data_IF_833898161983
#
_entry.id   IF_833898161983
#
_cell.length_a   1.000
_cell.length_b   1.000
_cell.length_c   1.000
_cell.angle_alpha   90.00
_cell.angle_beta   90.00
_cell.angle_gamma   90.00
#
_symmetry.space_group_name_H-M   'P 1'
#
loop_
_entity.id
_entity.type
_entity.pdbx_description
1 polymer ?
#
# COMPACT_ATOMS: atom_id res chain seq x y z
N UNK A 1 -29.08 0.60 12.34
CA UNK A 1 -27.48 0.78 12.02
C UNK A 1 -26.85 1.66 13.04
N UNK A 2 -25.55 1.26 14.12
CA UNK A 2 -25.39 1.63 14.59
C UNK A 2 -24.89 3.20 14.24
N UNK A 3 -24.74 3.88 15.41
CA UNK A 3 -24.18 5.10 15.13
C UNK A 3 -22.64 5.23 14.78
N UNK A 4 -22.70 6.20 13.59
CA UNK A 4 -20.61 6.11 13.82
C UNK A 4 -19.60 6.07 15.09
N UNK A 5 -20.09 7.02 15.90
CA UNK A 5 -19.46 7.11 16.82
C UNK A 5 -18.99 5.76 17.27
N UNK A 6 -20.24 4.80 17.12
CA UNK A 6 -20.19 3.45 17.83
C UNK A 6 -19.13 2.68 16.64
N UNK A 7 -18.76 2.98 15.53
CA UNK A 7 -18.28 1.88 14.34
C UNK A 7 -16.79 1.97 14.79
N UNK A 8 -16.81 3.70 14.46
CA UNK A 8 -15.09 4.51 15.17
C UNK A 8 -14.53 3.76 16.05
N UNK A 9 -15.24 3.53 17.55
CA UNK A 9 -14.51 2.38 18.12
C UNK A 9 -14.12 1.29 18.17
N UNK A 10 -15.27 0.54 17.36
CA UNK A 10 -15.19 -0.73 16.42
C UNK A 10 -13.62 -1.12 15.71
N UNK A 11 -13.52 -0.45 14.93
CA UNK A 11 -12.64 0.72 13.91
C UNK A 11 -11.43 0.68 14.47
N UNK A 12 -11.27 1.23 15.83
CA UNK A 12 -10.28 1.47 16.76
C UNK A 12 -9.47 0.40 17.01
N UNK A 13 -10.60 -0.63 18.08
CA UNK A 13 -10.32 -2.05 18.37
C UNK A 13 -10.13 -2.99 17.25
N UNK A 14 -10.32 -2.56 15.96
CA UNK A 14 -10.09 -3.66 14.67
C UNK A 14 -8.26 -3.38 14.67
N UNK A 15 -7.92 -1.60 14.79
CA UNK A 15 -6.50 -2.02 14.62
C UNK A 15 -5.44 -2.43 15.63
N UNK A 16 -6.05 -2.14 16.68
CA UNK A 16 -5.41 -1.93 17.46
C UNK A 16 -5.12 -3.72 18.25
N UNK A 17 -6.09 -4.25 17.87
CA UNK A 17 -6.30 -6.01 18.33
C UNK A 17 -6.20 -6.95 16.91
N UNK A 18 -6.35 -6.31 15.92
CA UNK A 18 -6.05 -7.27 14.72
C UNK A 18 -4.67 -6.54 13.66
N UNK A 19 -5.55 -5.54 13.58
CA UNK A 19 -4.07 -4.45 12.94
C UNK A 19 -2.25 -4.92 13.53
N UNK A 20 -2.67 -4.25 14.44
CA UNK A 20 -1.37 -4.17 15.30
C UNK A 20 -0.98 -5.49 16.55
N UNK A 21 -2.19 -5.65 16.88
CA UNK A 21 -2.11 -7.19 17.70
C UNK A 21 -1.27 -6.72 18.76
N UNK A 22 -1.56 -5.84 19.60
CA UNK A 22 -0.75 -5.32 20.56
C UNK A 22 -0.57 -5.64 21.90
N UNK A 23 0.44 -6.02 22.13
CA UNK A 23 0.89 -7.70 23.36
C UNK A 23 0.96 -6.57 24.55
N UNK A 24 0.48 -7.03 25.51
CA UNK A 24 0.94 -6.41 27.46
C UNK A 24 2.47 -6.38 27.42
N UNK A 25 2.19 -4.84 27.62
CA UNK A 25 3.80 -4.46 28.22
C UNK A 25 4.68 -3.83 26.60
N UNK A 26 4.20 -4.27 25.71
CA UNK A 26 4.63 -3.55 24.25
C UNK A 26 3.96 -2.12 24.22
N UNK A 27 5.46 -1.07 23.59
CA UNK A 27 4.87 0.40 23.46
C UNK A 27 4.11 0.34 21.93
N UNK A 28 3.07 1.10 21.62
CA UNK A 28 2.28 2.07 20.51
C UNK A 28 3.09 3.43 20.30
N UNK A 29 3.70 3.89 18.94
CA UNK A 29 3.65 4.60 18.62
C UNK A 29 2.66 4.87 17.66
N UNK A 30 1.87 6.01 17.94
CA UNK A 30 0.94 6.46 16.75
C UNK A 30 1.40 7.66 16.41
N UNK A 31 1.44 7.66 14.45
CA UNK A 31 2.16 8.04 13.59
C UNK A 31 0.34 9.27 13.29
N UNK A 32 0.52 10.42 13.50
CA UNK A 32 -1.71 10.70 13.02
C UNK A 32 -1.12 11.94 12.69
N UNK A 33 -1.85 12.79 11.71
CA UNK A 33 -2.62 14.23 11.17
C UNK A 33 -2.97 14.65 12.67
N UNK A 34 -2.90 16.18 13.19
CA UNK A 34 -3.89 16.62 13.84
C UNK A 34 -4.71 16.41 14.37
N UNK A 35 -5.81 16.93 13.14
CA UNK A 35 -6.88 16.58 12.94
C UNK A 35 -7.62 15.42 13.16
N UNK A 36 -7.41 14.42 13.14
CA UNK A 36 -7.18 12.99 13.23
C UNK A 36 -7.34 12.77 14.85
N UNK A 37 -6.65 13.65 15.91
CA UNK A 37 -6.53 13.21 17.25
C UNK A 37 -7.89 13.06 18.05
N UNK A 38 -9.27 12.69 17.73
CA UNK A 38 -10.24 12.36 18.43
C UNK A 38 -10.07 10.80 18.29
N UNK A 39 -10.15 10.23 16.83
CA UNK A 39 -10.05 9.02 16.48
C UNK A 39 -8.48 8.44 17.18
N UNK A 40 -7.17 8.86 16.95
CA UNK A 40 -6.19 8.80 17.85
C UNK A 40 -6.28 8.40 18.87
N UNK A 41 -6.86 9.01 20.09
CA UNK A 41 -7.51 8.92 21.35
C UNK A 41 -8.57 7.26 21.66
N UNK A 42 -9.01 7.70 20.38
CA UNK A 42 -10.17 6.03 20.65
C UNK A 42 -9.03 4.47 20.58
N UNK A 43 -8.10 4.76 19.90
CA UNK A 43 -6.94 3.73 19.70
C UNK A 43 -6.00 4.10 20.92
N UNK A 44 -5.84 5.08 21.40
CA UNK A 44 -4.92 4.32 22.81
C UNK A 44 -5.97 4.06 23.83
N UNK A 45 -7.31 4.54 23.91
CA UNK A 45 -8.00 3.85 25.01
C UNK A 45 -7.88 2.25 24.73
N UNK A 46 -8.31 2.11 23.67
CA UNK A 46 -8.44 0.08 23.47
C UNK A 46 -6.69 -0.20 23.38
N UNK A 47 -5.51 0.89 23.02
CA UNK A 47 -4.32 0.02 23.54
C UNK A 47 -4.46 -0.03 24.85
N UNK A 48 -4.66 0.70 25.79
CA UNK A 48 -4.44 1.03 27.57
C UNK A 48 -5.21 -0.38 27.87
N UNK A 49 -6.75 -1.02 26.96
CA UNK A 49 -7.33 -1.84 27.61
C UNK A 49 -6.55 -3.50 27.63
N UNK A 50 -6.03 -3.26 26.50
CA UNK A 50 -5.06 -4.72 25.72
C UNK A 50 -3.61 -4.76 26.90
N UNK A 51 -3.38 -3.66 27.58
CA UNK A 51 -2.37 -3.54 28.48
C UNK A 51 -1.10 -3.32 27.79
N UNK A 52 -1.38 -2.35 26.74
CA UNK A 52 -0.08 -1.27 26.54
C UNK A 52 0.63 -0.83 27.03
N UNK A 53 1.84 -0.91 27.20
CA UNK A 53 2.71 -0.48 28.34
C UNK A 53 2.56 1.66 28.34
N UNK A 54 2.73 1.90 26.90
CA UNK A 54 2.67 3.33 26.83
C UNK A 54 2.16 3.87 25.20
N UNK A 55 1.76 5.04 25.14
CA UNK A 55 0.87 5.43 23.49
C UNK A 55 2.11 6.28 23.59
N UNK A 56 2.76 6.47 22.23
CA UNK A 56 3.95 7.56 22.07
C UNK A 56 3.01 8.14 20.78
N UNK A 57 2.22 9.78 21.01
CA UNK A 57 1.96 10.71 19.78
C UNK A 57 2.71 11.00 18.82
N UNK A 58 3.09 10.77 17.65
CA UNK A 58 3.76 11.61 16.66
C UNK A 58 2.72 11.88 15.82
N UNK A 59 2.35 13.47 15.95
CA UNK A 59 1.25 14.15 14.88
C UNK A 59 2.48 14.68 14.05
N UNK A 60 1.19 14.82 12.86
CA UNK A 60 1.46 15.47 11.68
C UNK A 60 0.44 16.32 12.01
N UNK A 61 0.93 18.02 10.59
CA UNK A 61 0.31 18.78 10.35
C UNK A 61 0.47 19.45 9.39
N UNK A 62 -0.41 18.96 8.62
CA UNK A 62 -0.52 19.22 6.49
C UNK A 62 -0.68 20.42 6.38
N UNK A 63 -1.17 21.78 7.17
CA UNK A 63 -1.10 22.70 6.97
C UNK A 63 0.18 23.23 7.12
N UNK A 64 0.88 23.12 8.24
CA UNK A 64 2.07 23.29 8.88
C UNK A 64 3.34 22.91 7.87
N UNK A 65 3.12 21.25 7.10
CA UNK A 65 4.24 21.09 6.21
C UNK A 65 4.15 21.95 5.02
N UNK A 66 2.78 22.15 4.28
CA UNK A 66 2.64 22.95 3.70
C UNK A 66 3.15 24.89 3.47
N UNK A 67 3.06 25.11 4.66
CA UNK A 67 3.84 26.69 4.96
C UNK A 67 5.36 26.51 5.36
N UNK A 68 5.82 25.18 5.37
CA UNK A 68 7.10 24.99 5.84
C UNK A 68 7.71 25.02 4.07
N UNK A 69 7.23 24.04 3.25
CA UNK A 69 7.64 23.90 2.12
C UNK A 69 7.51 25.19 0.71
N UNK A 70 6.62 26.30 1.52
CA UNK A 70 6.51 27.68 0.82
C UNK A 70 7.20 28.94 1.07
N UNK A 71 7.47 28.65 2.55
CA UNK A 71 8.38 29.84 2.77
C UNK A 71 9.81 29.43 3.80
N UNK A 72 10.03 28.30 4.00
CA UNK A 72 11.42 27.97 5.37
C UNK A 72 12.33 28.07 3.80
N UNK A 73 13.47 28.69 4.63
CA UNK A 73 14.54 28.85 4.53
C UNK A 73 14.92 27.17 3.32
N UNK A 74 15.56 27.34 2.06
CA UNK A 74 16.14 26.11 1.41
C UNK A 74 16.85 24.98 2.19
N UNK A 75 17.99 25.05 2.84
CA UNK A 75 18.60 24.31 3.54
C UNK A 75 17.76 23.21 4.69
N UNK A 76 16.89 23.82 4.85
CA UNK A 76 15.73 22.77 5.45
C UNK A 76 15.64 21.48 4.84
N UNK A 77 15.69 21.52 3.76
CA UNK A 77 15.18 20.85 2.83
C UNK A 77 16.40 19.23 2.06
N UNK A 78 17.35 19.97 2.89
CA UNK A 78 18.49 18.87 2.97
C UNK A 78 19.04 18.48 4.20
N UNK A 79 17.86 18.60 5.58
CA UNK A 79 18.75 18.20 6.46
C UNK A 79 17.81 17.58 7.19
N UNK A 80 17.34 16.27 8.28
CA UNK A 80 16.52 15.74 8.99
C UNK A 80 16.84 16.36 10.69
N UNK A 81 15.77 16.28 11.69
CA UNK A 81 16.07 16.48 12.94
C UNK A 81 16.55 15.32 13.11
N UNK A 82 17.65 15.31 14.40
CA UNK A 82 18.47 13.98 14.44
C UNK A 82 17.22 13.88 15.90
N UNK A 83 16.25 14.24 16.54
CA UNK A 83 15.65 13.96 17.68
C UNK A 83 14.28 12.96 16.71
N UNK A 84 13.89 12.99 15.68
CA UNK A 84 12.75 12.27 14.27
C UNK A 84 13.55 11.14 14.26
N UNK A 85 15.40 11.49 13.97
CA UNK A 85 15.64 9.82 14.06
C UNK A 85 16.03 8.78 15.17
N UNK A 86 16.25 9.65 16.11
CA UNK A 86 16.54 8.52 17.27
C UNK A 86 15.01 8.52 17.94
N UNK A 87 13.79 9.18 17.71
CA UNK A 87 12.65 8.36 18.11
C UNK A 87 12.55 7.29 17.12
N UNK A 88 12.50 7.52 15.79
CA UNK A 88 12.17 6.13 14.82
C UNK A 88 13.14 4.87 15.47
N UNK A 89 14.04 5.55 15.24
CA UNK A 89 15.33 4.10 15.77
C UNK A 89 15.18 3.41 17.01
N UNK A 90 14.61 4.67 18.17
CA UNK A 90 14.97 3.72 19.66
C UNK A 90 13.72 2.60 19.38
N UNK A 91 12.22 3.12 19.25
CA UNK A 91 10.92 2.54 19.06
C UNK A 91 11.18 1.47 18.41
N UNK A 92 11.75 1.52 17.56
CA UNK A 92 11.37 0.14 16.45
C UNK A 92 12.69 -0.60 17.30
N UNK A 93 14.19 -0.32 17.97
CA UNK A 93 14.48 -1.33 18.14
C UNK A 93 13.81 -1.88 19.76
N UNK A 94 13.48 -1.35 20.21
CA UNK A 94 12.38 -2.19 21.27
C UNK A 94 11.28 -2.91 20.69
N UNK A 95 11.10 -3.21 19.68
CA UNK A 95 9.21 -3.99 19.42
C UNK A 95 8.74 -3.02 19.52
N UNK A 96 8.38 -1.71 19.52
CA UNK A 96 7.13 -1.11 19.67
C UNK A 96 6.45 -1.47 18.31
N UNK A 97 5.04 -1.49 18.31
CA UNK A 97 4.17 -1.01 17.39
C UNK A 97 3.48 0.02 16.98
N UNK A 98 3.67 0.14 15.63
CA UNK A 98 3.57 1.41 14.51
C UNK A 98 1.95 1.42 14.29
N UNK A 99 1.07 2.69 14.59
CA UNK A 99 -0.18 2.65 13.45
C UNK A 99 0.57 3.90 12.86
N UNK A 100 0.22 4.61 11.52
CA UNK A 100 0.76 5.16 10.55
C UNK A 100 -1.08 5.39 10.13
N UNK A 101 -1.56 6.56 10.60
CA UNK A 101 -3.11 7.31 9.81
C UNK A 101 -2.80 8.26 8.78
N UNK A 102 -3.09 7.79 7.48
CA UNK A 102 -2.93 8.16 6.58
C UNK A 102 -4.60 9.18 6.21
N UNK A 103 -4.49 9.92 6.19
CA UNK A 103 -5.62 11.25 6.40
C UNK A 103 -5.41 12.49 5.21
N UNK A 104 -4.45 12.27 4.42
CA UNK A 104 -3.58 13.23 4.43
C UNK A 104 -4.80 14.25 2.88
N UNK A 105 -4.16 15.78 2.91
CA UNK A 105 -5.18 16.15 1.55
C UNK A 105 -4.41 15.77 0.71
N UNK A 106 -4.99 15.34 -0.54
CA UNK A 106 -4.37 15.24 -1.56
C UNK A 106 -3.62 16.41 -2.72
N UNK A 107 -4.28 17.33 -2.83
CA UNK A 107 -3.77 19.02 -3.12
C UNK A 107 -2.75 20.08 -1.98
N UNK A 108 -2.71 19.67 -0.70
CA UNK A 108 -2.06 19.90 -0.06
C UNK A 108 -0.30 20.44 -0.71
N UNK A 109 0.02 19.59 -1.53
CA UNK A 109 0.93 19.98 -1.82
C UNK A 109 1.28 21.01 -3.51
N UNK A 110 0.05 21.19 -4.14
CA UNK A 110 0.02 22.21 -5.03
C UNK A 110 0.63 23.23 -5.32
N UNK A 111 0.98 23.85 -5.88
CA UNK A 111 1.80 24.93 -6.36
C UNK A 111 3.25 25.30 -5.48
N UNK A 112 3.37 23.96 -4.63
CA UNK A 112 5.13 23.78 -4.37
C UNK A 112 5.79 23.59 -4.91
N UNK A 113 6.73 23.95 -4.51
CA UNK A 113 8.43 23.40 -5.90
C UNK A 113 8.67 21.92 -5.64
N UNK A 114 8.44 21.75 -6.83
CA UNK A 114 8.89 20.27 -6.64
C UNK A 114 10.03 19.61 -6.28
N UNK A 115 11.04 20.23 -6.48
CA UNK A 115 12.49 20.84 -5.81
C UNK A 115 12.63 20.53 -4.66
N UNK A 116 12.18 21.09 -3.57
CA UNK A 116 11.88 21.58 -2.27
C UNK A 116 11.08 19.91 -1.49
N UNK A 117 10.64 19.31 -2.33
CA UNK A 117 9.36 18.33 -2.05
C UNK A 117 10.85 16.92 -2.43
N UNK A 118 10.92 16.73 -3.56
CA UNK A 118 12.00 16.14 -3.68
C UNK A 118 13.49 16.27 -2.78
N UNK A 119 13.95 16.82 -2.92
CA UNK A 119 14.86 16.87 -1.63
C UNK A 119 14.79 16.41 -0.30
N UNK A 120 13.63 16.59 0.33
CA UNK A 120 13.27 16.74 1.56
C UNK A 120 13.02 15.03 1.69
N UNK A 121 12.08 14.32 0.85
CA UNK A 121 12.00 12.84 0.25
C UNK A 121 12.97 12.34 0.60
N UNK A 122 14.52 12.39 -0.37
CA UNK A 122 15.38 11.87 -0.85
C UNK A 122 16.69 12.12 1.01
N UNK A 123 16.39 12.88 1.39
CA UNK A 123 17.12 13.23 2.68
C UNK A 123 16.42 12.68 4.12
N UNK A 124 14.95 12.43 4.21
CA UNK A 124 14.74 12.18 5.32
C UNK A 124 14.61 10.38 4.62
N UNK A 125 14.21 10.15 3.28
CA UNK A 125 14.82 8.45 3.04
C UNK A 125 15.64 7.71 3.50
N UNK A 126 17.12 8.80 3.69
CA UNK A 126 18.42 8.02 4.11
C UNK A 126 18.63 8.56 5.18
N UNK A 127 17.98 9.36 6.03
CA UNK A 127 18.02 10.03 7.51
C UNK A 127 17.32 8.43 8.31
N UNK A 128 16.17 7.61 7.42
CA UNK A 128 15.14 6.71 8.28
C UNK A 128 15.59 5.81 7.71
N UNK A 129 15.90 5.13 6.96
CA UNK A 129 16.70 4.26 6.12
C UNK A 129 17.06 3.01 6.83
N UNK A 130 17.56 2.90 8.11
CA UNK A 130 17.24 1.92 9.17
C UNK A 130 16.03 1.30 9.47
N UNK A 131 14.98 2.65 9.94
CA UNK A 131 14.09 2.10 10.45
C UNK A 131 12.92 1.28 9.68
N UNK A 132 13.61 1.95 8.26
CA UNK A 132 12.43 1.47 6.88
C UNK A 132 12.67 -0.05 6.73
N UNK A 133 14.12 -0.36 7.04
CA UNK A 133 14.55 -1.78 7.02
C UNK A 133 14.00 -2.72 7.49
N UNK A 134 13.65 -2.56 9.13
CA UNK A 134 12.86 -2.87 9.81
C UNK A 134 11.44 -3.26 9.69
N UNK A 135 10.67 -1.84 9.03
CA UNK A 135 9.59 -2.41 9.29
C UNK A 135 9.27 -3.31 7.49
N UNK A 136 10.12 -2.82 6.63
CA UNK A 136 9.76 -3.85 5.55
C UNK A 136 10.57 -5.56 6.00
N UNK A 137 11.13 -5.78 7.27
CA UNK A 137 11.60 -7.03 7.38
C UNK A 137 11.04 -8.01 8.42
N UNK A 138 9.06 -6.97 8.88
CA UNK A 138 9.30 -7.18 9.29
C UNK A 138 9.28 -7.22 11.36
N UNK A 139 10.17 -6.61 11.61
CA UNK A 139 11.28 -6.52 13.30
C UNK A 139 9.82 -6.77 14.21
N UNK A 140 9.03 -5.00 13.59
CA UNK A 140 8.07 -5.15 14.90
C UNK A 140 6.66 -4.35 14.29
N UNK A 141 5.57 -4.40 14.96
CA UNK A 141 4.23 -4.81 14.44
C UNK A 141 4.17 -3.62 13.94
N UNK A 142 3.63 -3.54 12.69
CA UNK A 142 2.63 -1.81 11.78
C UNK A 142 1.86 -1.73 11.30
N UNK A 143 0.68 -1.36 11.46
CA UNK A 143 -0.47 -0.99 10.19
C UNK A 143 -0.52 0.60 9.61
N UNK A 144 -0.83 0.34 8.93
CA UNK A 144 -1.73 1.40 7.77
C UNK A 144 -3.09 1.82 7.67
N UNK A 145 -3.45 2.65 8.43
CA UNK A 145 -5.09 3.18 8.61
C UNK A 145 -5.42 4.48 7.96
N UNK A 146 -6.63 4.46 7.51
CA UNK A 146 -7.44 5.88 7.17
C UNK A 146 -8.54 6.38 7.61
N UNK A 147 -8.79 8.07 8.25
CA UNK A 147 -9.62 8.20 8.43
C UNK A 147 -10.11 9.58 7.90
N UNK A 148 -10.89 9.81 7.49
CA UNK A 148 -11.63 10.90 6.95
C UNK A 148 -10.86 12.20 7.35
N UNK A 149 -10.49 13.06 6.59
CA UNK A 149 -10.46 14.15 7.02
C UNK A 149 -11.51 15.44 6.15
N UNK A 150 -11.82 16.78 5.91
CA UNK A 150 -12.33 17.51 5.59
C UNK A 150 -11.91 17.64 4.14
N UNK A 151 -10.56 18.19 3.91
CA UNK A 151 -9.75 18.44 3.19
C UNK A 151 -10.27 16.97 2.23
N UNK A 152 -9.39 15.77 2.47
CA UNK A 152 -9.65 14.77 1.97
C UNK A 152 -11.19 14.58 1.27
N UNK A 153 -12.11 14.10 2.29
CA UNK A 153 -13.76 13.83 1.95
C UNK A 153 -14.37 15.18 0.93
N UNK A 154 -13.59 16.20 0.68
CA UNK A 154 -14.26 17.19 -0.13
C UNK A 154 -13.50 16.94 -1.86
N UNK A 155 -11.98 16.13 -1.99
CA UNK A 155 -11.35 16.22 -2.92
C UNK A 155 -12.55 14.75 -3.58
N UNK A 156 -12.86 13.67 -2.62
CA UNK A 156 -13.38 12.12 -2.63
C UNK A 156 -14.99 12.89 -2.94
N UNK A 157 -15.55 13.92 -2.62
CA UNK A 157 -17.18 14.39 -2.69
C UNK A 157 -17.19 15.75 -2.49
N UNK A 158 -16.94 16.34 -3.93
CA UNK A 158 -16.35 17.76 -4.25
C UNK A 158 -18.46 18.67 -4.24
N UNK A 159 -19.07 17.77 -4.95
CA UNK A 159 -20.32 17.86 -4.85
C UNK A 159 -21.26 17.90 -3.48
N UNK A 160 -20.81 17.32 -2.34
CA UNK A 160 -21.27 17.34 -1.33
C UNK A 160 -20.46 18.27 -0.49
N UNK A 161 -21.28 19.33 0.72
CA UNK A 161 -20.99 19.90 1.34
C UNK A 161 -20.32 18.87 2.79
N UNK A 162 -18.94 19.88 3.46
CA UNK A 162 -18.21 19.47 4.33
C UNK A 162 -18.39 18.11 5.08
N UNK A 163 -19.72 18.66 6.03
CA UNK A 163 -20.30 17.28 6.86
C UNK A 163 -20.62 16.13 6.25
N UNK A 164 -21.59 16.56 5.06
CA UNK A 164 -21.86 15.34 4.26
C UNK A 164 -21.15 14.32 3.75
N UNK A 165 -20.03 15.24 3.41
CA UNK A 165 -18.67 14.39 2.82
C UNK A 165 -18.20 13.59 3.82
N UNK A 166 -17.61 14.31 4.57
CA UNK A 166 -16.98 13.37 5.82
C UNK A 166 -17.68 12.36 5.82
N UNK A 167 -19.28 12.29 6.34
CA UNK A 167 -20.02 11.35 6.54
C UNK A 167 -19.94 9.82 5.76
N UNK A 168 -20.26 10.57 4.70
CA UNK A 168 -20.28 9.76 3.31
C UNK A 168 -18.71 9.01 3.18
N UNK A 169 -17.62 9.50 3.40
CA UNK A 169 -15.97 8.63 3.37
C UNK A 169 -16.25 7.78 4.57
N UNK A 170 -16.74 8.78 5.74
CA UNK A 170 -16.47 7.50 6.94
C UNK A 170 -17.12 6.23 6.87
N UNK A 171 -18.44 6.20 6.18
CA UNK A 171 -19.35 5.09 5.66
C UNK A 171 -18.79 4.45 4.77
N UNK A 172 -17.77 4.61 3.51
CA UNK A 172 -17.07 3.79 2.79
C UNK A 172 -15.81 3.10 3.19
N UNK A 173 -14.91 4.14 4.56
CA UNK A 173 -14.13 3.67 4.98
C UNK A 173 -14.27 2.35 5.69
N UNK A 174 -15.55 2.42 7.15
CA UNK A 174 -16.18 1.22 7.69
C UNK A 174 -16.16 0.28 7.03
N UNK A 175 -17.28 0.47 5.87
CA UNK A 175 -17.53 -0.70 5.09
C UNK A 175 -16.26 -1.34 4.17
N UNK A 176 -15.06 -0.82 3.45
CA UNK A 176 -14.15 -1.39 3.58
C UNK A 176 -13.23 -2.29 4.35
N UNK A 177 -13.20 -1.62 5.64
CA UNK A 177 -12.66 -2.33 7.01
C UNK A 177 -13.49 -3.26 7.59
N UNK A 178 -14.81 -3.18 6.99
CA UNK A 178 -15.79 -4.63 7.25
C UNK A 178 -16.04 -3.88 8.76
N UNK A 179 -16.23 -3.02 9.64
CA UNK A 179 -16.64 -2.32 10.61
C UNK A 179 -18.14 -1.94 11.05
N UNK A 180 -18.96 -2.01 9.31
CA UNK A 180 -20.03 -1.81 9.28
C UNK A 180 -21.30 -2.52 9.94
N UNK A 181 -20.67 -4.08 9.94
CA UNK A 181 -21.62 -5.37 10.04
C UNK A 181 -20.88 -6.11 11.20
N UNK A 182 -21.40 -6.26 12.15
CA UNK A 182 -21.26 -7.24 13.61
C UNK A 182 -20.01 -6.89 14.35
N UNK A 183 -19.22 -8.18 14.29
CA UNK A 183 -17.73 -7.51 14.80
C UNK A 183 -16.71 -7.68 14.33
N UNK A 184 -16.38 -6.19 14.48
CA UNK A 184 -15.30 -5.93 13.45
C UNK A 184 -13.82 -7.24 13.58
N UNK A 185 -13.70 -7.60 13.88
CA UNK A 185 -12.12 -8.11 14.76
C UNK A 185 -12.86 -9.90 13.99
N UNK A 186 -14.19 -10.03 14.51
CA UNK A 186 -14.52 -11.29 13.86
C UNK A 186 -14.42 -11.55 12.24
N UNK A 187 -15.37 -10.38 11.84
CA UNK A 187 -15.28 -10.01 10.36
C UNK A 187 -13.71 -10.05 9.34
N UNK A 188 -12.91 -8.84 9.95
CA UNK A 188 -11.38 -9.63 9.53
C UNK A 188 -10.57 -10.58 9.44
N UNK A 189 -11.04 -11.63 10.83
CA UNK A 189 -10.20 -12.19 10.71
C UNK A 189 -10.54 -13.15 9.75
N UNK A 190 -12.17 -13.60 9.67
CA UNK A 190 -12.33 -14.74 8.06
C UNK A 190 -12.26 -14.04 6.99
N UNK A 191 -12.21 -12.50 7.05
CA UNK A 191 -11.20 -12.21 5.46
C UNK A 191 -9.80 -12.50 5.65
N UNK A 192 -9.43 -12.03 6.46
CA UNK A 192 -7.73 -12.75 6.44
C UNK A 192 -7.14 -13.61 6.38
N UNK A 193 -8.15 -14.70 6.68
CA UNK A 193 -8.06 -16.67 6.81
C UNK A 193 -8.85 -16.96 5.07
N UNK A 194 -9.59 -15.91 4.52
CA UNK A 194 -9.86 -16.20 2.85
C UNK A 194 -8.99 -15.65 2.37
N UNK A 195 -8.08 -14.30 2.17
CA UNK A 195 -7.02 -14.28 2.05
C UNK A 195 -5.58 -15.47 2.32
N UNK A 196 -5.45 -15.44 3.36
CA UNK A 196 -4.18 -16.96 3.54
C UNK A 196 -4.37 -18.12 2.57
N UNK A 197 -6.03 -18.40 2.60
CA UNK A 197 -6.27 -19.42 1.77
C UNK A 197 -5.64 -19.56 0.15
N UNK A 198 -5.90 -18.24 -0.32
CA UNK A 198 -5.27 -18.19 -2.01
C UNK A 198 -4.21 -17.98 -1.43
N UNK A 199 -3.31 -17.07 -0.56
CA UNK A 199 -1.80 -17.00 -0.69
C UNK A 199 -1.05 -18.61 -0.55
N UNK A 200 -1.98 -19.56 0.08
CA UNK A 200 -1.04 -21.08 0.18
C UNK A 200 -1.18 -21.53 -0.82
N UNK A 201 -3.01 -21.87 -1.33
CA UNK A 201 -3.12 -22.30 -3.23
C UNK A 201 -1.65 -21.58 -3.78
N UNK A 202 -1.85 -20.40 -4.27
CA UNK A 202 -0.70 -19.83 -4.68
C UNK A 202 0.57 -19.98 -4.72
N UNK A 203 1.03 -20.39 -3.33
CA UNK A 203 2.35 -20.92 -3.15
C UNK A 203 2.32 -22.15 -2.97
N UNK A 204 1.47 -22.76 -2.83
CA UNK A 204 1.57 -24.77 -3.44
C UNK A 204 1.46 -24.87 -4.82
N UNK A 205 1.03 -24.27 -5.68
CA UNK A 205 1.39 -24.06 -7.04
C UNK A 205 2.30 -24.10 -7.43
N UNK A 206 3.32 -22.63 -6.72
CA UNK A 206 4.55 -22.11 -7.23
C UNK A 206 4.98 -21.98 -8.98
N UNK A 207 3.75 -20.99 -9.42
CA UNK A 207 3.80 -20.92 -10.96
C UNK A 207 5.36 -20.04 -11.37
N UNK A 208 5.59 -20.91 -12.83
CA UNK A 208 6.66 -20.40 -13.55
C UNK A 208 6.51 -19.14 -13.79
N UNK A 209 5.42 -18.92 -14.41
CA UNK A 209 4.85 -17.64 -14.88
C UNK A 209 3.21 -17.14 -14.57
N UNK A 210 2.41 -16.32 -15.02
CA UNK A 210 0.88 -15.82 -15.17
C UNK A 210 1.30 -15.51 -16.59
N UNK A 211 -0.07 -14.97 -17.33
CA UNK A 211 -0.62 -14.82 -18.49
C UNK A 211 -1.84 -13.83 -17.83
N UNK A 212 -2.01 -12.56 -18.38
CA UNK A 212 -3.00 -11.96 -18.15
C UNK A 212 -4.08 -11.42 -19.47
N UNK A 213 -4.79 -11.15 -19.30
CA UNK A 213 -5.66 -10.83 -20.59
C UNK A 213 -7.04 -10.25 -20.28
N UNK A 214 -7.25 -9.28 -20.62
CA UNK A 214 -8.54 -8.33 -20.83
C UNK A 214 -9.05 -7.91 -22.13
N UNK A 215 -10.29 -7.47 -21.99
CA UNK A 215 -10.77 -6.88 -23.15
C UNK A 215 -10.38 -5.35 -23.66
N UNK A 216 -10.09 -4.58 -22.65
CA UNK A 216 -9.37 -3.28 -22.73
C UNK A 216 -7.81 -3.33 -23.37
N UNK A 217 -7.21 -4.48 -23.72
CA UNK A 217 -6.10 -4.37 -24.08
C UNK A 217 -4.79 -5.15 -23.43
N UNK A 218 -5.11 -5.56 -22.25
CA UNK A 218 -4.39 -6.30 -22.02
C UNK A 218 -3.83 -7.94 -22.68
N UNK A 219 -2.17 -7.85 -22.79
CA UNK A 219 -2.37 -9.15 -23.15
C UNK A 219 -0.55 -9.68 -22.23
N UNK A 220 -0.38 -9.59 -21.20
CA UNK A 220 0.98 -9.79 -20.75
C UNK A 220 1.31 -10.97 -19.94
N UNK A 221 2.84 -11.46 -20.26
CA UNK A 221 2.95 -12.59 -20.12
C UNK A 221 4.10 -12.44 -18.61
N UNK A 222 4.16 -13.12 -17.44
CA UNK A 222 4.89 -12.29 -16.13
C UNK A 222 5.57 -13.56 -15.69
N UNK A 223 6.86 -13.56 -15.70
CA UNK A 223 7.18 -14.71 -15.37
C UNK A 223 7.64 -14.54 -13.56
N UNK A 224 7.58 -15.87 -12.53
CA UNK A 224 8.06 -15.12 -11.77
C UNK A 224 9.62 -15.84 -10.68
N UNK A 225 10.18 -15.34 -10.24
CA UNK A 225 11.72 -15.52 -10.04
C UNK A 225 11.90 -16.91 -9.27
N UNK A 226 12.79 -17.78 -9.55
CA UNK A 226 12.73 -19.22 -8.67
C UNK A 226 12.65 -18.89 -6.95
N UNK A 227 12.08 -19.22 -6.40
CA UNK A 227 11.91 -19.40 -5.04
C UNK A 227 11.25 -18.18 -4.25
N UNK A 228 10.33 -17.90 -5.78
CA UNK A 228 9.30 -16.76 -4.62
C UNK A 228 8.50 -17.26 -4.28
N UNK A 229 7.39 -15.94 -3.57
CA UNK A 229 6.68 -16.78 -2.40
C UNK A 229 5.33 -15.48 -2.48
N UNK A 230 4.31 -15.71 -2.38
CA UNK A 230 2.69 -14.76 -2.51
C UNK A 230 2.41 -14.81 -1.22
N UNK A 231 2.49 -13.52 -0.43
CA UNK A 231 1.88 -12.46 0.90
C UNK A 231 0.90 -12.11 1.10
N UNK A 232 0.12 -11.82 1.95
CA UNK A 232 -1.12 -10.98 2.12
C UNK A 232 -1.67 -11.61 3.28
N UNK A 233 -2.71 -10.62 3.77
CA UNK A 233 -3.78 -10.72 4.81
C UNK A 233 -2.91 -10.63 6.22
N UNK A 234 -2.04 -11.02 6.19
CA UNK A 234 -1.54 -10.99 7.62
C UNK A 234 -0.23 -11.32 7.70
N UNK A 235 0.92 -10.77 8.08
CA UNK A 235 2.29 -11.26 8.75
C UNK A 235 2.88 -11.09 9.61
N UNK A 236 4.28 -11.83 10.00
CA UNK A 236 4.54 -12.38 11.48
C UNK A 236 5.85 -11.46 11.81
N UNK A 237 5.73 -11.02 12.61
CA UNK A 237 6.90 -9.94 13.20
C UNK A 237 8.40 -10.97 13.70
N UNK A 238 9.17 -10.63 13.89
CA UNK A 238 10.54 -11.32 14.29
C UNK A 238 10.23 -11.52 15.50
N UNK A 239 9.28 -11.22 16.55
CA UNK A 239 8.76 -11.62 17.54
C UNK A 239 7.56 -12.82 17.84
N UNK A 240 7.44 -13.18 16.30
CA UNK A 240 6.59 -14.00 16.24
C UNK A 240 4.74 -13.27 16.83
N UNK A 241 4.55 -12.10 16.33
CA UNK A 241 3.03 -11.63 16.38
C UNK A 241 2.56 -11.34 15.16
N UNK A 242 1.23 -12.09 15.19
CA UNK A 242 0.82 -11.78 14.02
C UNK A 242 -0.02 -10.61 13.76
N UNK A 243 0.33 -10.03 12.95
CA UNK A 243 -0.52 -8.60 12.62
C UNK A 243 -1.60 -8.08 10.96
N UNK A 244 -1.65 -7.17 11.19
CA UNK A 244 -1.92 -6.44 9.14
C UNK A 244 -1.47 -5.49 9.09
N UNK A 245 -0.39 -5.54 8.18
CA UNK A 245 -0.32 -4.51 8.04
C UNK A 245 -0.75 -3.06 6.95
N UNK A 246 -1.70 -3.38 6.65
CA UNK A 246 -2.87 -2.36 5.64
C UNK A 246 -4.41 -3.26 6.37
N UNK A 247 -4.85 -2.11 7.01
CA UNK A 247 -6.31 -1.98 6.83
C UNK A 247 -7.12 -0.31 6.49
N UNK A 248 -7.92 -1.11 5.07
CA UNK A 248 -8.03 -2.32 4.53
C UNK A 248 -7.00 -2.90 3.83
N UNK A 249 -7.19 -4.56 3.43
CA UNK A 249 -6.46 -5.09 2.33
C UNK A 249 -7.32 -5.91 1.62
N UNK A 250 -7.38 -5.81 0.51
CA UNK A 250 -7.85 -6.67 -0.43
C UNK A 250 -6.93 -7.74 -1.18
N UNK A 251 -5.37 -7.31 -0.84
CA UNK A 251 -4.67 -7.71 -1.96
C UNK A 251 -3.49 -9.21 -1.34
N UNK A 252 -3.55 -9.95 -2.49
CA UNK A 252 -2.11 -10.79 -2.41
C UNK A 252 -1.18 -10.67 -3.63
N UNK A 253 -0.03 -10.44 -2.82
CA UNK A 253 0.86 -9.60 -3.95
C UNK A 253 2.25 -10.57 -3.97
N UNK A 254 3.18 -10.38 -5.13
CA UNK A 254 4.55 -11.01 -5.05
C UNK A 254 5.27 -10.27 -6.37
N UNK A 255 6.77 -10.79 -6.42
CA UNK A 255 7.32 -9.63 -7.14
C UNK A 255 7.22 -10.29 -8.68
N UNK A 256 7.42 -9.95 -9.92
CA UNK A 256 7.82 -10.59 -11.07
C UNK A 256 9.54 -10.61 -11.12
N UNK A 257 9.85 -11.42 -12.19
CA UNK A 257 11.08 -11.40 -12.26
C UNK A 257 11.53 -10.19 -13.02
N UNK A 258 12.59 -9.70 -12.84
CA UNK A 258 12.87 -8.48 -13.62
C UNK A 258 12.88 -8.01 -15.14
N UNK A 259 13.66 -9.12 -15.75
CA UNK A 259 14.03 -9.40 -17.48
C UNK A 259 12.47 -10.16 -17.85
N UNK A 260 11.52 -10.65 -16.76
CA UNK A 260 10.82 -12.04 -17.22
C UNK A 260 9.23 -11.17 -17.47
N UNK A 261 8.88 -9.74 -17.48
CA UNK A 261 7.81 -9.14 -17.99
C UNK A 261 7.36 -9.17 -19.49
N UNK A 262 6.98 -9.77 -20.19
CA UNK A 262 6.63 -9.44 -21.81
C UNK A 262 4.94 -9.20 -22.54
N UNK A 263 4.83 -8.18 -22.99
CA UNK A 263 3.73 -7.77 -23.54
C UNK A 263 3.00 -6.51 -23.45
N UNK A 264 2.10 -6.13 -23.37
CA UNK A 264 1.19 -5.24 -23.45
C UNK A 264 0.06 -4.95 -22.08
N UNK A 265 0.22 -3.96 -21.24
CA UNK A 265 -0.60 -3.90 -20.28
C UNK A 265 -1.45 -3.08 -20.27
N UNK A 266 -2.72 -2.46 -20.17
CA UNK A 266 -3.19 -1.32 -19.82
C UNK A 266 -3.76 -0.85 -18.57
N UNK A 267 -3.92 0.21 -18.20
CA UNK A 267 -4.35 0.38 -16.88
C UNK A 267 -6.26 0.77 -16.85
N UNK A 268 -6.50 0.05 -15.89
CA UNK A 268 -8.11 0.05 -16.12
C UNK A 268 -8.84 1.91 -15.19
N UNK A 269 -7.56 2.21 -14.78
CA UNK A 269 -8.21 3.45 -13.71
C UNK A 269 -6.95 4.32 -13.97
N UNK A 270 -7.36 6.04 -13.62
CA UNK A 270 -6.47 7.05 -13.30
C UNK A 270 -5.19 6.77 -12.36
N UNK A 271 -4.23 6.93 -12.74
CA UNK A 271 -3.05 7.26 -11.50
C UNK A 271 -2.81 8.52 -10.92
N UNK A 272 -2.99 9.12 -9.82
CA UNK A 272 -2.56 10.11 -9.41
C UNK A 272 -1.15 10.11 -8.53
N UNK A 273 -0.16 10.52 -9.13
CA UNK A 273 1.13 10.82 -8.96
C UNK A 273 1.32 12.34 -8.80
N UNK A 274 1.92 12.65 -7.66
CA UNK A 274 2.70 13.95 -7.37
C UNK A 274 1.89 15.03 -7.75
N UNK A 275 -0.10 14.53 -7.25
CA UNK A 275 -0.86 15.78 -7.53
C UNK A 275 -1.06 15.77 -8.90
N UNK A 276 -0.44 14.79 -10.09
CA UNK A 276 -1.32 15.35 -11.06
C UNK A 276 -1.93 13.80 -11.76
N UNK A 277 -2.97 13.88 -12.43
CA UNK A 277 -3.42 12.86 -13.25
C UNK A 277 -3.02 12.52 -14.03
N UNK A 278 -2.46 11.37 -14.23
CA UNK A 278 -2.45 10.32 -15.64
C UNK A 278 -3.74 9.17 -15.62
N UNK A 279 -4.32 9.48 -17.26
CA UNK A 279 -5.18 8.69 -17.26
C UNK A 279 -5.10 8.10 -19.04
N UNK A 280 -5.78 7.23 -19.03
CA UNK A 280 -6.46 5.97 -20.32
C UNK A 280 -4.54 6.06 -20.02
N UNK A 281 -3.53 5.32 -19.94
CA UNK A 281 -2.33 4.82 -20.19
C UNK A 281 -2.15 3.10 -20.41
N UNK A 282 -1.33 2.68 -20.57
CA UNK A 282 -0.47 2.01 -21.52
C UNK A 282 0.93 1.45 -21.19
N UNK A 283 1.27 0.46 -21.01
CA UNK A 283 2.76 -0.05 -21.37
C UNK A 283 2.96 -1.24 -22.07
N UNK A 284 4.31 -1.19 -22.85
CA UNK A 284 4.80 -2.40 -24.12
C UNK A 284 6.00 -2.34 -23.16
N UNK A 285 6.04 -4.10 -22.69
CA UNK A 285 7.40 -4.50 -21.56
C UNK A 285 8.08 -5.00 -22.55
N UNK A 286 9.17 -5.29 -22.61
CA UNK A 286 10.06 -6.40 -23.15
C UNK A 286 11.37 -6.71 -22.39
N UNK A 287 11.68 -8.13 -22.12
CA UNK A 287 12.39 -9.03 -21.03
C UNK A 287 12.30 -7.69 -19.90
N UNK A 288 11.40 -8.10 -19.69
CA UNK A 288 11.09 -6.65 -18.76
C UNK A 288 11.47 -5.16 -18.20
N UNK A 289 11.70 -4.41 -19.10
CA UNK A 289 11.77 -3.43 -19.72
C UNK A 289 10.66 -2.68 -20.29
N UNK A 290 9.97 -1.63 -19.87
CA UNK A 290 8.64 -0.63 -20.14
C UNK A 290 9.79 0.07 -21.85
N UNK A 291 9.78 -0.40 -22.65
CA UNK A 291 9.95 0.19 -24.00
C UNK A 291 9.68 1.19 -24.42
N UNK A 292 7.96 1.07 -24.40
CA UNK A 292 6.81 2.38 -24.77
C UNK A 292 5.61 2.41 -23.40
N UNK A 293 5.35 3.88 -24.00
CA UNK A 293 4.35 4.19 -22.67
C UNK A 293 3.44 5.17 -23.48
N UNK A 294 2.60 5.23 -23.44
CA UNK A 294 1.53 6.00 -24.10
C UNK A 294 0.59 6.28 -22.83
N UNK A 295 -0.40 7.77 -22.77
CA UNK A 295 -1.32 7.91 -21.83
C UNK A 295 -2.23 8.66 -22.71
N UNK A 296 -3.44 9.45 -22.59
CA UNK A 296 -4.52 9.74 -22.83
C UNK A 296 -4.53 11.69 -22.40
N UNK A 297 -3.66 11.34 -21.17
CA UNK A 297 -3.39 12.45 -20.41
C UNK A 297 -2.19 12.18 -19.21
N UNK A 298 -1.23 13.19 -19.35
CA UNK A 298 -0.23 12.87 -18.53
C UNK A 298 0.82 12.04 -18.76
N UNK A 299 1.32 11.87 -20.36
CA UNK A 299 2.37 11.03 -20.64
C UNK A 299 3.39 11.08 -20.61
N UNK A 300 4.12 12.33 -20.38
CA UNK A 300 5.17 12.94 -20.12
C UNK A 300 5.39 12.85 -18.65
N UNK A 301 4.74 12.98 -18.03
CA UNK A 301 4.52 12.76 -16.41
C UNK A 301 4.80 11.21 -15.86
N UNK A 302 4.34 10.45 -16.94
CA UNK A 302 4.48 8.81 -16.45
C UNK A 302 5.70 8.67 -17.19
N UNK A 303 5.80 9.13 -18.22
CA UNK A 303 7.57 8.72 -18.66
C UNK A 303 8.56 9.05 -17.99
N UNK A 304 8.32 10.46 -17.76
CA UNK A 304 9.69 10.86 -15.87
C UNK A 304 9.99 9.85 -15.15
N UNK A 305 8.43 9.32 -14.96
CA UNK A 305 8.70 8.73 -13.80
C UNK A 305 9.14 7.23 -13.29
N UNK A 306 9.20 7.04 -14.94
CA UNK A 306 9.84 5.54 -15.31
C UNK A 306 11.00 5.63 -15.79
N UNK A 307 11.84 6.72 -15.54
CA UNK A 307 12.79 7.11 -15.93
C UNK A 307 13.77 7.65 -14.41
N UNK A 308 13.13 7.59 -13.72
CA UNK A 308 14.33 8.51 -12.14
C UNK A 308 15.46 7.83 -12.10
N UNK A 309 15.16 6.31 -12.00
CA UNK A 309 16.52 5.16 -12.02
C UNK A 309 16.54 3.78 -12.89
N UNK A 310 17.13 3.73 -13.16
CA UNK A 310 17.31 2.17 -14.05
C UNK A 310 16.35 1.29 -13.89
N UNK A 311 16.06 1.27 -12.40
CA UNK A 311 14.86 0.09 -11.94
C UNK A 311 13.52 0.42 -11.99
N UNK A 312 13.46 2.00 -12.31
CA UNK A 312 11.79 2.56 -12.42
C UNK A 312 11.70 2.32 -13.99
N UNK A 313 12.04 1.83 -14.88
CA UNK A 313 11.53 0.89 -16.54
C UNK A 313 11.39 -0.62 -15.98
N UNK A 314 11.18 -0.86 -14.59
CA UNK A 314 10.67 -2.54 -14.49
C UNK A 314 9.96 -2.61 -13.28
N UNK A 315 8.89 -3.55 -13.60
CA UNK A 315 8.16 -3.90 -12.62
C UNK A 315 8.90 -4.66 -11.28
N UNK A 316 8.19 -4.34 -10.40
CA UNK A 316 8.42 -4.74 -8.96
C UNK A 316 7.48 -5.36 -8.18
N UNK A 317 6.12 -5.08 -8.68
CA UNK A 317 5.34 -5.90 -7.95
C UNK A 317 3.80 -6.50 -8.98
N UNK A 318 3.88 -7.66 -8.15
CA UNK A 318 2.46 -8.21 -9.25
C UNK A 318 0.87 -8.26 -7.77
N UNK A 319 0.23 -7.83 -8.03
CA UNK A 319 -0.82 -7.79 -6.97
C UNK A 319 -1.97 -8.34 -7.03
N UNK A 320 -2.65 -9.22 -6.61
CA UNK A 320 -3.71 -9.61 -7.10
C UNK A 320 -5.02 -9.49 -5.87
N UNK A 321 -6.08 -8.62 -6.93
CA UNK A 321 -7.12 -8.14 -5.54
C UNK A 321 -8.53 -8.77 -6.66
N UNK A 322 -9.30 -9.30 -6.03
CA UNK A 322 -11.00 -9.48 -6.29
C UNK A 322 -11.46 -8.18 -6.92
N UNK A 323 -12.12 -8.51 -8.26
CA UNK A 323 -12.53 -6.96 -8.75
C UNK A 323 -13.87 -6.82 -7.99
N UNK A 324 -14.62 -8.12 -7.37
CA UNK A 324 -15.94 -8.32 -6.50
C UNK A 324 -15.22 -7.84 -4.84
N UNK A 325 -14.86 -6.27 -4.68
CA UNK A 325 -14.42 -6.52 -3.30
C UNK A 325 -15.39 -5.12 -2.53
N UNK A 326 -15.18 -4.65 -1.27
CA UNK A 326 -16.14 -3.60 -0.95
C UNK A 326 -15.39 -2.00 -1.60
N UNK A 327 -13.97 -2.49 -1.73
CA UNK A 327 -13.50 -1.12 -2.32
C UNK A 327 -13.51 -0.96 -4.00
N UNK A 328 -13.89 -1.71 -4.63
CA UNK A 328 -13.75 -1.89 -6.08
C UNK A 328 -15.40 -1.47 -6.38
N UNK A 329 -16.55 -2.26 -5.45
CA UNK A 329 -17.39 -1.90 -5.60
C UNK A 329 -18.08 -0.41 -4.91
N UNK A 330 -17.86 0.27 -4.06
CA UNK A 330 -18.06 1.92 -3.86
C UNK A 330 -18.14 2.58 -5.47
N UNK A 331 -17.45 2.20 -6.36
CA UNK A 331 -17.15 2.96 -7.41
C UNK A 331 -16.41 4.11 -7.25
N UNK A 332 -15.42 4.53 -6.16
CA UNK A 332 -14.92 5.50 -5.54
C UNK A 332 -13.90 5.50 -6.07
N UNK A 333 -13.12 6.88 -6.28
CA UNK A 333 -11.62 6.93 -6.23
C UNK A 333 -11.37 8.01 -5.24
N UNK A 334 -10.43 6.94 -4.24
CA UNK A 334 -10.16 7.55 -2.90
C UNK A 334 -9.00 8.83 -2.85
N UNK A 335 -8.30 8.94 -4.16
CA UNK A 335 -6.91 9.81 -3.98
C UNK A 335 -6.15 9.34 -2.65
N UNK A 336 -6.57 7.68 -2.42
CA UNK A 336 -5.38 7.68 -1.36
C UNK A 336 -4.78 6.29 -2.01
N UNK A 337 -3.41 5.76 -1.59
CA UNK A 337 -3.00 4.56 -2.27
C UNK A 337 -3.26 3.44 -1.23
N UNK A 338 -3.67 3.89 -0.38
CA UNK A 338 -3.99 2.49 0.71
C UNK A 338 -5.74 1.86 0.00
N UNK A 339 -6.58 2.33 -0.42
CA UNK A 339 -7.67 2.18 -1.05
C UNK A 339 -7.54 2.22 -2.63
N UNK A 340 -7.10 2.94 -3.00
CA UNK A 340 -7.13 2.62 -4.63
C UNK A 340 -6.30 1.86 -5.51
N UNK A 341 -5.08 1.15 -4.53
CA UNK A 341 -4.78 0.11 -4.99
C UNK A 341 -5.26 -1.21 -4.81
N UNK A 342 -5.80 -1.42 -3.78
CA UNK A 342 -6.87 -2.69 -3.59
C UNK A 342 -8.40 -2.86 -4.07
N UNK A 343 -8.28 -1.91 -4.59
CA UNK A 343 -9.67 -1.27 -5.71
C UNK A 343 -9.39 -2.02 -7.00
N UNK A 344 -8.29 -3.35 -7.31
CA UNK A 344 -7.97 -3.80 -8.42
C UNK A 344 -6.99 -4.57 -8.37
N UNK A 345 -6.68 -5.38 -8.94
CA UNK A 345 -5.59 -6.13 -9.63
C UNK A 345 -4.32 -4.96 -10.12
N UNK A 346 -3.43 -5.07 -9.80
CA UNK A 346 -2.28 -3.90 -9.56
C UNK A 346 -1.16 -4.38 -10.19
N UNK A 347 -0.30 -3.72 -10.69
CA UNK A 347 1.25 -3.65 -10.68
C UNK A 347 2.16 -2.65 -10.14
N UNK A 348 2.98 -2.57 -10.12
CA UNK A 348 3.87 -1.09 -9.50
C UNK A 348 5.62 -1.50 -10.15
N UNK A 349 5.95 -0.30 -10.98
CA UNK A 349 6.86 -0.08 -11.37
C UNK A 349 8.18 0.44 -10.52
N UNK A 350 8.99 0.12 -10.46
CA UNK A 350 10.16 0.36 -9.63
C UNK A 350 10.50 -0.91 -8.70
N UNK A 351 10.99 -0.15 -7.28
CA UNK A 351 11.56 -0.87 -6.28
C UNK A 351 10.62 -2.66 -6.43
N UNK A 352 11.05 -3.86 -5.68
CA UNK A 352 10.74 -4.65 -5.44
C UNK A 352 10.32 -5.21 -4.15
N UNK A 353 9.05 -6.01 -3.35
CA UNK A 353 9.73 -6.17 -2.25
C UNK A 353 10.48 -8.08 -2.55
N UNK A 354 11.26 -8.26 -1.98
CA UNK A 354 11.76 -9.41 -2.17
C UNK A 354 11.40 -10.63 -1.78
N UNK A 355 9.91 -10.62 -1.83
CA UNK A 355 9.45 -12.20 -1.91
C UNK A 355 9.64 -13.09 -2.54
N UNK A 356 11.09 -13.78 -2.28
CA UNK A 356 11.99 -14.36 -1.94
C UNK A 356 12.45 -15.14 -0.67
N UNK A 357 12.20 -16.41 -0.74
CA UNK A 357 12.25 -17.25 0.27
C UNK A 357 13.90 -17.11 1.12
N UNK A 358 14.08 -16.77 1.63
CA UNK A 358 15.43 -16.71 2.76
C UNK A 358 16.07 -15.06 2.31
N UNK A 359 15.33 -14.73 1.40
CA UNK A 359 15.67 -13.04 1.24
C UNK A 359 16.41 -12.04 2.25
N UNK A 360 15.75 -12.42 3.54
CA UNK A 360 16.00 -11.34 4.57
C UNK A 360 17.70 -12.10 4.84
N UNK A 361 18.46 -13.02 4.23
CA UNK A 361 19.74 -13.33 4.90
C UNK A 361 20.86 -12.94 3.43
N UNK A 362 19.82 -12.18 2.35
CA UNK A 362 20.81 -12.37 1.26
C UNK A 362 21.09 -10.89 0.83
N UNK A 363 22.50 -10.89 0.30
CA UNK A 363 22.80 -9.12 -0.17
C UNK A 363 22.17 -8.66 -1.35
N UNK A 364 22.60 -7.53 -1.56
CA UNK A 364 21.49 -6.94 -2.80
C UNK A 364 21.98 -7.32 -3.98
N UNK A 365 23.26 -8.35 -4.22
CA UNK A 365 23.42 -8.89 -5.26
C UNK A 365 23.04 -10.23 -5.35
N UNK A 366 23.31 -10.61 -4.40
CA UNK A 366 22.40 -11.83 -4.41
C UNK A 366 20.71 -11.63 -4.95
N UNK A 367 20.32 -10.61 -4.40
CA UNK A 367 18.88 -11.06 -4.70
C UNK A 367 18.88 -9.96 -6.23
N UNK A 368 19.29 -9.23 -6.80
CA UNK A 368 19.81 -9.02 -8.01
C UNK A 368 19.95 -10.38 -8.83
N UNK A 369 20.46 -10.70 -8.44
CA UNK A 369 20.81 -12.72 -9.04
C UNK A 369 19.59 -13.28 -9.14
N UNK A 370 18.89 -12.79 -8.58
CA UNK A 370 17.40 -14.16 -8.18
C UNK A 370 16.58 -12.68 -9.11
N UNK A 371 16.17 -12.15 -9.83
CA UNK A 371 15.97 -11.05 -10.14
C UNK A 371 14.74 -10.24 -9.63
N UNK A 372 15.27 -10.04 -8.88
CA UNK A 372 14.46 -8.67 -7.63
C UNK A 372 15.05 -7.09 -8.27
N UNK A 373 14.16 -6.85 -8.69
CA UNK A 373 14.34 -5.21 -9.02
C UNK A 373 14.37 -4.08 -7.66
N UNK A 374 15.47 -3.21 -8.06
CA UNK A 374 16.00 -2.37 -6.81
C UNK A 374 15.71 -1.03 -7.89
N UNK A 375 15.10 -0.08 -6.65
CA UNK A 375 14.49 1.45 -7.39
C UNK A 375 14.51 2.62 -6.31
N UNK A 376 14.71 4.05 -6.94
CA UNK A 376 14.29 4.69 -5.72
C UNK A 376 12.57 4.76 -5.60
N UNK A 377 12.03 4.45 -6.68
CA UNK A 377 10.62 4.54 -6.61
C UNK A 377 9.38 3.28 -6.31
N UNK A 378 8.62 3.37 -6.09
CA UNK A 378 7.57 2.08 -6.47
C UNK A 378 6.23 2.98 -6.60
N UNK A 379 5.29 2.67 -7.51
CA UNK A 379 4.60 3.51 -8.49
C UNK A 379 3.44 2.48 -8.74
N UNK A 380 2.42 1.76 -7.98
CA UNK A 380 1.02 1.64 -8.08
C UNK A 380 0.34 2.11 -9.29
N UNK A 381 -0.55 1.22 -10.07
CA UNK A 381 -1.38 1.48 -11.10
C UNK A 381 -2.39 0.31 -11.16
N UNK A 382 -3.85 0.26 -11.57
CA UNK A 382 -4.58 -0.50 -11.25
C UNK A 382 -4.51 -1.22 -12.87
N UNK A 383 -4.82 -2.56 -12.91
CA UNK A 383 -5.00 -3.09 -14.14
C UNK A 383 -6.51 -4.06 -13.95
N UNK A 384 -6.71 -4.10 -12.71
CA UNK A 384 -7.76 -5.27 -12.88
C UNK A 384 -9.13 -4.71 -13.50
N UNK A 385 -9.74 -6.00 -14.13
CA UNK A 385 -11.39 -5.37 -15.00
C UNK A 385 -12.43 -6.42 -14.61
N UNK A 386 -13.36 -6.29 -14.67
CA UNK A 386 -14.75 -7.30 -14.38
C UNK A 386 -14.22 -8.64 -15.09
N UNK A 387 -13.40 -8.36 -16.42
CA UNK A 387 -13.68 -9.72 -17.49
C UNK A 387 -11.99 -10.31 -17.31
N UNK A 388 -10.96 -9.78 -16.45
CA UNK A 388 -9.72 -10.31 -16.24
C UNK A 388 -9.56 -11.17 -16.32
N UNK A 389 -8.69 -12.19 -16.81
CA UNK A 389 -8.40 -13.45 -16.87
C UNK A 389 -6.57 -13.64 -16.46
N UNK A 390 -7.05 -14.11 -15.65
CA UNK A 390 -4.99 -14.88 -15.12
C UNK A 390 -5.18 -16.26 -15.28
N UNK A 391 -3.97 -16.66 -15.97
CA UNK A 391 -3.87 -18.22 -16.64
C UNK A 391 -2.41 -18.00 -15.73
N UNK A 392 -2.10 -19.58 -14.56
CA UNK A 392 -0.60 -19.33 -14.25
C UNK A 392 -0.54 -20.94 -14.89
N UNK A 393 0.77 -20.57 -15.29
CA UNK A 393 1.90 -21.42 -16.02
C UNK A 393 2.75 -22.81 -15.05
N UNK A 394 2.80 -23.44 -14.87
CA UNK A 394 3.55 -24.67 -13.76
C UNK A 394 4.64 -25.01 -14.39
N UNK A 395 5.60 -25.59 -13.52
CA UNK A 395 7.18 -25.76 -14.32
C UNK A 395 6.93 -26.69 -15.12
N UNK A 396 5.93 -27.73 -15.27
CA UNK A 396 5.48 -28.65 -16.53
C UNK A 396 5.03 -28.50 -17.54
N UNK A 397 4.58 -26.77 -16.98
CA UNK A 397 3.94 -26.55 -18.95
C UNK A 397 1.71 -26.54 -18.46
N UNK A 398 1.49 -26.82 -17.27
CA UNK A 398 0.23 -27.11 -17.11
C UNK A 398 -0.81 -25.72 -17.23
N UNK A 399 -1.54 -25.28 -17.58
CA UNK A 399 -2.07 -24.02 -17.67
C UNK A 399 -3.55 -24.03 -16.62
N UNK A 400 -3.34 -23.38 -15.51
CA UNK A 400 -4.36 -23.14 -14.44
C UNK A 400 -4.83 -21.67 -14.39
N UNK A 401 -6.16 -21.84 -14.00
CA UNK A 401 -6.85 -20.64 -13.94
C UNK A 401 -6.86 -20.27 -12.49
N UNK A 402 -6.56 -18.71 -12.58
CA UNK A 402 -6.15 -18.01 -11.25
C UNK A 402 -7.27 -16.96 -11.28
N UNK A 403 -7.37 -16.22 -12.20
CA UNK A 403 -8.71 -15.46 -12.77
C UNK A 403 -9.60 -15.77 -13.30
N UNK A 404 -10.88 -15.72 -13.15
CA UNK A 404 -11.70 -15.92 -14.12
C UNK A 404 -12.84 -15.07 -13.85
N UNK A 405 -13.11 -13.80 -14.64
CA UNK A 405 -14.23 -12.72 -14.79
C UNK A 405 -13.47 -11.72 -13.50
N UNK A 406 -12.54 -11.73 -13.43
CA UNK A 406 -12.26 -10.61 -12.43
C UNK A 406 -11.82 -11.21 -10.64
N UNK A 407 -11.90 -12.63 -10.88
CA UNK A 407 -11.92 -12.81 -9.46
C UNK A 407 -11.50 -14.50 -9.72
N UNK A 408 -10.81 -14.63 -8.40
CA UNK A 408 -10.16 -15.66 -8.18
C UNK A 408 -10.73 -17.36 -8.32
N UNK A 409 -10.42 -18.11 -9.56
CA UNK A 409 -11.07 -19.34 -9.76
C UNK A 409 -10.96 -20.61 -8.81
N UNK A 410 -10.77 -20.40 -7.77
CA UNK A 410 -10.57 -20.78 -6.76
C UNK A 410 -10.54 -20.68 -5.40
#
# INVERSE_FOLDING_TARGET
>A
MKDIAALQRDYARLLIREGLNIQKGQRLVINCPVDCAPFARLCADEAYAVGCREVIMKWRDDYLARIKYLYAEDSVFDEVNQWEVLLADTVSEEGAAWLAIHADDPENLKGVDPDRIRRSQIVSGKALEKFRQREMRDEFPWCVASIPTEAWAKAVFPELDADAAMERLWVEILKACRVDGGDAVANWRTHSDELQKHVKMLNDYNFKSLHYTNSIGTDLTVELPEGHFWAGGSETSAAGIEFSANIPTEEIFTLPKRDGVNGTIVASKPLCHNGNIIDGFRFTLKDGKITEVHAKQGEDILRDACTVDEGASFFGEVALVPYDSPISNSGILFYNTLFDENASCHFAFGEAYPCITGSESMSEEELKARGVNFSMTHVDFMVGTADLSIVGITHDGKEIPVFVNGSFAF
#
